data_IF_785616609086
#
_entry.id   IF_785616609086
#
_cell.length_a   1.000
_cell.length_b   1.000
_cell.length_c   1.000
_cell.angle_alpha   90.00
_cell.angle_beta   90.00
_cell.angle_gamma   90.00
#
_symmetry.space_group_name_H-M   'P 1'
#
loop_
_entity.id
_entity.type
_entity.pdbx_description
1 polymer ?
#
# COMPACT_ATOMS: atom_id res chain seq x y z
N UNK A 1 1.79 -14.36 -1.23
CA UNK A 1 3.52 -14.36 -2.11
C UNK A 1 3.82 -12.50 -2.73
N UNK A 2 5.00 -12.52 -1.81
CA UNK A 2 5.42 -10.95 -2.38
C UNK A 2 6.46 -11.12 -3.67
N UNK A 3 6.03 -10.10 -4.48
CA UNK A 3 6.47 -10.21 -5.74
C UNK A 3 6.36 -8.64 -6.22
N UNK A 4 7.47 -9.04 -7.23
CA UNK A 4 7.62 -7.70 -8.09
C UNK A 4 5.97 -7.45 -8.57
N UNK A 5 5.19 -7.99 -9.14
CA UNK A 5 4.21 -7.37 -9.78
C UNK A 5 3.14 -7.72 -8.59
N UNK A 6 3.19 -7.96 -7.26
CA UNK A 6 2.22 -7.48 -6.10
C UNK A 6 2.58 -6.69 -5.23
N UNK A 7 3.91 -6.23 -5.57
CA UNK A 7 4.54 -4.80 -5.04
C UNK A 7 3.78 -3.01 -6.38
N UNK A 8 3.81 -3.70 -7.41
CA UNK A 8 3.56 -2.78 -8.33
C UNK A 8 2.28 -2.50 -8.45
N UNK A 9 1.30 -3.81 -8.19
CA UNK A 9 -0.14 -3.16 -8.03
C UNK A 9 -0.88 -2.44 -6.38
N UNK A 10 0.33 -2.57 -5.72
CA UNK A 10 -0.04 -1.92 -4.45
C UNK A 10 -0.02 -0.31 -4.80
N UNK A 11 1.49 -0.38 -5.55
CA UNK A 11 1.56 1.71 -5.99
C UNK A 11 0.72 1.54 -7.01
N UNK A 12 0.37 1.25 -7.78
CA UNK A 12 -0.40 1.99 -8.67
C UNK A 12 -2.15 1.98 -7.85
N UNK A 13 -2.22 1.35 -7.02
CA UNK A 13 -3.60 1.63 -6.17
C UNK A 13 -3.60 2.69 -5.45
N UNK A 14 -2.18 2.61 -4.53
CA UNK A 14 -1.94 3.84 -3.74
C UNK A 14 -1.69 5.30 -4.93
N UNK A 15 -1.05 5.42 -5.63
CA UNK A 15 -1.45 6.15 -6.79
C UNK A 15 -2.95 6.42 -6.71
N UNK A 16 -3.24 5.97 -7.16
CA UNK A 16 -5.24 5.99 -7.95
C UNK A 16 -6.00 6.47 -6.45
N UNK A 17 -5.56 6.28 -5.08
CA UNK A 17 -6.19 6.90 -4.10
C UNK A 17 -5.85 7.89 -4.02
N UNK A 18 -4.70 8.58 -3.74
CA UNK A 18 -3.49 9.77 -3.63
C UNK A 18 -4.50 10.49 -4.74
N UNK A 19 -4.62 10.24 -6.04
CA UNK A 19 -5.17 11.15 -7.10
C UNK A 19 -6.49 11.58 -6.60
N UNK A 20 -7.52 10.09 -5.78
CA UNK A 20 -8.64 10.66 -5.39
C UNK A 20 -8.88 11.58 -4.63
N UNK A 21 -8.00 11.41 -3.29
CA UNK A 21 -8.15 12.56 -2.46
C UNK A 21 -7.38 13.61 -2.65
N UNK A 22 -6.29 14.35 -4.07
CA UNK A 22 -5.85 15.88 -4.78
C UNK A 22 -7.35 15.55 -5.56
N UNK A 23 -8.54 15.56 -6.14
CA UNK A 23 -9.24 15.60 -6.63
C UNK A 23 -10.88 16.02 -5.74
N UNK A 24 -10.23 15.65 -4.65
CA UNK A 24 -11.44 16.35 -3.52
C UNK A 24 -12.65 15.13 -3.79
N UNK A 25 -12.73 13.92 -4.45
CA UNK A 25 -13.26 12.79 -4.57
C UNK A 25 -13.44 12.53 -3.32
N UNK A 26 -15.19 12.69 -2.52
CA UNK A 26 -15.43 11.68 -1.33
C UNK A 26 -15.03 10.02 -1.23
N UNK A 27 -13.53 10.10 -0.31
CA UNK A 27 -13.26 8.64 0.11
C UNK A 27 -14.42 7.97 1.11
N UNK A 28 -15.11 6.81 1.28
CA UNK A 28 -16.06 6.03 1.79
C UNK A 28 -15.43 4.87 2.86
N UNK A 29 -15.10 5.06 3.93
CA UNK A 29 -14.89 3.79 4.73
C UNK A 29 -15.82 3.07 5.45
N UNK A 30 -16.31 1.68 4.91
CA UNK A 30 -16.85 0.80 5.86
C UNK A 30 -16.77 0.35 7.55
N UNK A 31 -16.79 0.58 8.44
CA UNK A 31 -16.51 -0.07 10.02
C UNK A 31 -17.03 -1.38 9.79
N UNK A 32 -16.19 -2.37 9.31
CA UNK A 32 -16.59 -3.89 9.52
C UNK A 32 -17.05 -4.42 10.96
N UNK A 33 -16.89 -3.79 12.21
CA UNK A 33 -17.89 -4.57 13.09
C UNK A 33 -19.34 -3.80 13.09
N UNK A 34 -19.42 -2.58 12.50
CA UNK A 34 -20.93 -2.01 12.34
C UNK A 34 -21.87 -1.84 11.32
N UNK A 35 -21.13 -2.24 9.73
CA UNK A 35 -21.36 -2.20 8.53
C UNK A 35 -21.51 -0.79 8.18
N UNK A 36 -21.45 0.19 8.94
CA UNK A 36 -21.39 1.89 8.97
C UNK A 36 -20.82 2.40 8.04
N UNK A 37 -20.90 3.08 7.11
CA UNK A 37 -20.00 3.93 5.79
C UNK A 37 -20.36 4.99 5.81
N UNK A 38 -19.00 5.74 6.45
CA UNK A 38 -18.61 6.82 6.89
C UNK A 38 -17.50 7.50 5.69
N UNK A 39 -17.79 8.52 5.19
CA UNK A 39 -17.05 9.71 4.73
C UNK A 39 -15.21 10.07 5.12
N UNK A 40 -14.30 9.29 4.79
CA UNK A 40 -12.77 9.69 5.37
C UNK A 40 -12.66 11.11 5.64
N UNK A 41 -12.39 11.55 6.41
CA UNK A 41 -11.76 13.20 7.01
C UNK A 41 -10.31 13.51 6.12
N UNK A 42 -9.93 14.18 5.91
CA UNK A 42 -8.49 14.59 5.32
C UNK A 42 -7.18 14.16 6.14
N UNK A 43 -7.23 14.33 7.74
CA UNK A 43 -6.73 13.74 8.64
C UNK A 43 -6.68 12.00 8.57
N UNK A 44 -7.71 11.49 7.92
CA UNK A 44 -7.80 10.10 7.89
C UNK A 44 -7.25 9.63 7.03
N UNK A 45 -7.38 10.30 5.69
CA UNK A 45 -6.87 9.97 3.91
C UNK A 45 -5.23 9.72 4.29
N UNK A 46 -4.66 11.13 4.97
CA UNK A 46 -3.65 11.42 5.20
C UNK A 46 -3.19 10.03 5.99
N UNK A 47 -3.44 9.70 7.24
CA UNK A 47 -3.02 8.60 8.08
C UNK A 47 -2.77 7.20 7.32
N UNK A 48 -3.85 6.87 6.33
CA UNK A 48 -3.93 5.62 5.61
C UNK A 48 -3.11 5.83 4.75
N UNK A 49 -2.48 7.23 3.54
CA UNK A 49 -1.70 6.82 3.04
C UNK A 49 -0.11 6.81 3.40
N UNK A 50 -0.37 7.56 4.85
CA UNK A 50 1.36 7.25 5.21
C UNK A 50 1.34 5.31 5.82
N UNK A 51 0.22 4.69 5.89
CA UNK A 51 0.28 3.42 6.49
C UNK A 51 0.62 2.64 5.15
N UNK A 52 -0.37 3.11 4.38
CA UNK A 52 -0.02 2.34 3.00
C UNK A 52 1.69 2.31 2.31
N UNK A 53 2.42 3.67 2.33
CA UNK A 53 3.88 3.86 1.82
C UNK A 53 4.75 2.80 2.74
N UNK A 54 4.01 2.74 4.40
CA UNK A 54 5.17 1.92 5.50
C UNK A 54 4.53 0.20 4.76
N UNK A 55 4.21 0.11 4.46
CA UNK A 55 3.56 -1.59 4.14
C UNK A 55 4.31 -1.63 2.77
N UNK A 56 4.31 -1.00 1.55
CA UNK A 56 4.74 -1.47 0.63
C UNK A 56 6.32 -1.46 0.73
N UNK A 57 6.76 -0.53 1.60
CA UNK A 57 8.45 -0.21 1.92
C UNK A 57 8.69 -1.48 2.50
N UNK A 58 7.74 -2.11 3.44
CA UNK A 58 7.99 -3.07 4.07
C UNK A 58 8.21 -4.12 3.12
N UNK A 59 7.48 -4.68 2.30
CA UNK A 59 7.22 -5.45 1.42
C UNK A 59 8.47 -5.47 0.46
N UNK A 60 8.78 -4.01 -0.07
CA UNK A 60 10.00 -3.63 -0.96
C UNK A 60 11.39 -4.52 -0.54
N UNK A 61 11.71 -4.27 0.56
CA UNK A 61 12.32 -4.58 2.08
C UNK A 61 12.45 -6.00 1.74
N UNK A 62 11.67 -7.01 2.29
CA UNK A 62 11.60 -8.49 2.06
C UNK A 62 12.13 -9.13 0.62
N UNK A 63 11.33 -8.28 -0.60
CA UNK A 63 11.57 -8.95 -1.71
C UNK A 63 13.17 -8.62 -1.94
N UNK A 64 13.74 -7.60 -1.95
CA UNK A 64 15.20 -7.21 -1.67
C UNK A 64 16.14 -8.59 -1.06
N UNK A 65 15.81 -8.57 0.21
CA UNK A 65 16.19 -9.71 0.81
C UNK A 65 16.38 -10.98 0.55
N UNK A 66 15.03 -11.56 -0.13
CA UNK A 66 14.92 -12.31 -0.76
C UNK A 66 15.87 -12.66 -2.25
N UNK A 67 15.87 -11.54 -3.00
CA UNK A 67 16.75 -11.35 -3.83
C UNK A 67 18.02 -11.84 -3.49
N UNK A 68 18.43 -10.85 -2.77
CA UNK A 68 19.92 -11.06 -2.48
C UNK A 68 20.50 -12.45 -2.01
N UNK A 69 19.31 -12.93 -1.57
CA UNK A 69 19.73 -14.55 -0.89
C UNK A 69 19.15 -15.38 -2.46
N UNK A 70 19.21 -15.44 -3.02
CA UNK A 70 18.58 -15.96 -4.45
C UNK A 70 20.02 -15.47 -5.17
N UNK A 71 20.47 -14.87 -5.58
CA UNK A 71 21.81 -14.47 -6.24
C UNK A 71 22.93 -14.80 -5.38
N UNK A 72 23.14 -14.39 -4.22
CA UNK A 72 24.54 -15.39 -3.29
C UNK A 72 24.45 -16.80 -3.55
N UNK A 73 23.22 -17.93 -4.00
CA UNK A 73 23.26 -19.26 -4.22
C UNK A 73 23.79 -19.38 -5.82
N UNK A 74 23.75 -18.31 -6.51
CA UNK A 74 24.31 -18.24 -7.74
C UNK A 74 25.68 -18.21 -7.70
N UNK A 75 26.64 -17.66 -7.08
CA UNK A 75 27.95 -16.82 -6.94
C UNK A 75 28.77 -17.91 -6.13
N UNK A 76 28.10 -19.05 -5.03
CA UNK A 76 28.56 -19.43 -4.36
C UNK A 76 29.21 -21.08 -5.51
#
# INVERSE_FOLDING_TARGET
>A
MITFTSIAKELDNLLTYIDSVRNGKPIYWTNTATGERKQATADENLSYIEDQVLLVAADVNILKEELKKQVGKFTD
#
